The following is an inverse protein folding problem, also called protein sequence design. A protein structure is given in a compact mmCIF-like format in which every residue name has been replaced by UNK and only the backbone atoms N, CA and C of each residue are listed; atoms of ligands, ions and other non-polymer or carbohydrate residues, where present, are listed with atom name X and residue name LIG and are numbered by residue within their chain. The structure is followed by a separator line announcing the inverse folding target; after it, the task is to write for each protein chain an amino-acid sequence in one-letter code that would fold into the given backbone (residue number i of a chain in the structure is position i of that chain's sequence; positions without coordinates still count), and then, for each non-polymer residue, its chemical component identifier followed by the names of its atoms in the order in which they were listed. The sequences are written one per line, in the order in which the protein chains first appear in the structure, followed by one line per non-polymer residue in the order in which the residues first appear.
data_IF_117865001372
#
_entry.id   IF_117865001372
#
_cell.length_a   1.000
_cell.length_b   1.000
_cell.length_c   1.000
_cell.angle_alpha   90.00
_cell.angle_beta   90.00
_cell.angle_gamma   90.00
#
_symmetry.space_group_name_H-M   'P 1'
#
loop_
_entity.id
_entity.type
_entity.pdbx_description
1 polymer ?
#
# COMPACT_ATOMS: atom_id res chain seq x y z
N UNK A 1 -17.45 10.88 5.62
CA UNK A 1 -16.19 11.20 6.21
C UNK A 1 -16.97 11.43 7.83
N UNK A 2 -18.04 12.05 7.90
CA UNK A 2 -18.58 12.11 9.19
C UNK A 2 -19.14 11.61 10.16
N UNK A 3 -19.78 10.26 9.33
CA UNK A 3 -20.20 9.53 10.63
C UNK A 3 -18.68 8.13 11.06
N UNK A 4 -17.60 8.48 9.86
CA UNK A 4 -16.30 7.98 10.27
C UNK A 4 -15.85 8.86 11.36
N UNK A 5 -16.04 10.35 11.63
CA UNK A 5 -15.75 11.28 12.69
C UNK A 5 -16.49 10.82 13.81
N UNK A 6 -17.91 10.46 13.70
CA UNK A 6 -18.71 10.11 14.50
C UNK A 6 -18.38 9.16 15.63
N UNK A 7 -17.92 8.19 14.59
CA UNK A 7 -17.98 6.91 15.43
C UNK A 7 -16.57 7.23 16.12
N UNK A 8 -14.90 7.52 15.48
CA UNK A 8 -13.79 7.86 16.64
C UNK A 8 -14.47 8.52 17.73
N UNK A 9 -15.51 10.16 17.48
CA UNK A 9 -15.56 10.67 18.81
C UNK A 9 -16.59 9.85 20.17
N UNK A 10 -16.93 8.49 19.52
CA UNK A 10 -18.21 7.59 20.46
C UNK A 10 -17.06 6.95 21.47
N UNK A 11 -16.17 6.17 20.13
CA UNK A 11 -15.77 4.93 20.95
C UNK A 11 -14.57 5.41 21.61
N UNK A 12 -14.21 7.01 22.12
CA UNK A 12 -13.25 7.53 22.75
C UNK A 12 -13.85 7.51 23.96
N UNK A 13 -14.83 7.38 24.18
CA UNK A 13 -15.97 7.49 25.49
C UNK A 13 -15.82 5.94 25.85
N UNK A 14 -15.34 5.33 25.38
CA UNK A 14 -15.39 3.40 25.59
C UNK A 14 -13.93 2.71 26.00
N UNK A 15 -13.74 2.66 26.83
CA UNK A 15 -12.52 1.80 27.32
C UNK A 15 -11.94 1.21 26.42
N UNK A 16 -10.95 0.83 25.71
CA UNK A 16 -10.65 0.18 24.31
C UNK A 16 -11.31 0.58 23.53
N UNK A 17 -12.41 1.42 23.16
CA UNK A 17 -13.47 1.54 22.13
C UNK A 17 -12.32 1.92 20.57
N UNK A 18 -11.01 3.03 20.84
CA UNK A 18 -10.16 3.34 20.22
C UNK A 18 -9.19 2.04 19.62
N UNK A 19 -8.91 1.52 20.34
CA UNK A 19 -7.83 -0.26 20.29
C UNK A 19 -8.44 -1.28 19.34
N UNK A 20 -10.13 -1.17 19.81
CA UNK A 20 -11.03 -2.45 18.88
C UNK A 20 -11.08 -1.54 17.27
N UNK A 21 -11.54 -0.27 16.98
CA UNK A 21 -11.81 0.48 15.97
C UNK A 21 -10.34 0.65 14.98
N UNK A 22 -9.35 1.12 15.79
CA UNK A 22 -7.63 0.44 15.04
C UNK A 22 -7.33 -0.66 14.74
N UNK A 23 -7.74 -2.38 15.65
CA UNK A 23 -7.87 -3.31 15.12
C UNK A 23 -8.71 -3.46 13.69
N UNK A 24 -10.03 -3.08 13.78
CA UNK A 24 -11.02 -3.69 12.91
C UNK A 24 -10.12 -2.42 11.05
N UNK A 25 -10.20 -1.47 11.37
CA UNK A 25 -9.70 -0.78 10.44
C UNK A 25 -8.34 -1.34 9.86
N UNK A 26 -7.32 -1.74 10.52
CA UNK A 26 -6.10 -2.56 10.17
C UNK A 26 -6.26 -3.72 9.44
N UNK A 27 -7.25 -4.78 9.86
CA UNK A 27 -7.92 -5.49 9.06
C UNK A 27 -8.31 -5.49 7.65
N UNK A 28 -9.46 -4.58 7.82
CA UNK A 28 -9.27 -3.88 6.59
C UNK A 28 -8.67 -3.73 5.56
N UNK A 29 -8.00 -3.19 5.91
CA UNK A 29 -6.42 -2.09 5.25
C UNK A 29 -5.76 -3.66 4.94
N UNK A 30 -5.65 -4.51 5.92
CA UNK A 30 -5.22 -6.48 5.05
C UNK A 30 -5.44 -6.84 4.01
N UNK A 31 -7.51 -6.50 4.30
CA UNK A 31 -7.88 -6.88 3.42
C UNK A 31 -7.72 -6.91 1.87
N UNK A 32 -7.81 -5.44 2.01
CA UNK A 32 -8.29 -4.46 0.96
C UNK A 32 -6.49 -4.93 0.05
N UNK A 33 -5.29 -4.72 0.74
CA UNK A 33 -4.09 -5.19 0.09
C UNK A 33 -4.18 -6.96 -0.23
N UNK A 34 -4.99 -7.48 0.76
CA UNK A 34 -4.62 -8.97 0.02
C UNK A 34 -5.22 -8.92 -1.48
N UNK A 35 -6.03 -8.06 -1.49
CA UNK A 35 -7.18 -8.45 -3.04
C UNK A 35 -6.25 -7.43 -3.93
N UNK A 36 -5.76 -6.43 -3.53
CA UNK A 36 -4.46 -5.82 -4.81
C UNK A 36 -3.61 -6.59 -4.90
N UNK A 37 -3.15 -7.78 -3.71
CA UNK A 37 -2.07 -8.55 -4.01
C UNK A 37 -2.71 -10.01 -5.34
N UNK A 38 -3.89 -9.90 -4.92
CA UNK A 38 -4.34 -11.04 -6.05
C UNK A 38 -4.99 -10.64 -7.26
N UNK A 39 -5.05 -9.67 -7.70
CA UNK A 39 -5.37 -8.99 -8.70
C UNK A 39 -4.21 -9.15 -9.91
N UNK A 40 -2.69 -9.01 -9.33
CA UNK A 40 -1.46 -9.44 -9.91
C UNK A 40 -1.16 -10.62 -9.90
N UNK A 41 -1.61 -11.84 -9.52
CA UNK A 41 -1.63 -13.14 -9.37
C UNK A 41 -2.18 -14.10 -10.04
N UNK A 42 -3.33 -13.30 -10.50
CA UNK A 42 -4.50 -13.85 -11.71
C UNK A 42 -4.09 -13.44 -13.31
N UNK A 43 -3.25 -12.47 -13.19
CA UNK A 43 -2.55 -12.06 -14.35
C UNK A 43 -1.69 -12.66 -14.96
N UNK A 44 -1.15 -13.24 -13.97
CA UNK A 44 0.44 -14.05 -14.06
C UNK A 44 -0.04 -15.71 -14.27
N UNK A 45 -0.91 -16.16 -13.74
CA UNK A 45 -1.42 -17.38 -14.11
C UNK A 45 -2.50 -18.16 -15.13
N UNK A 46 -3.02 -17.22 -15.75
CA UNK A 46 -3.81 -17.10 -16.85
C UNK A 46 -3.21 -17.63 -18.27
N UNK A 47 -1.91 -17.88 -18.04
CA UNK A 47 -0.53 -18.44 -19.70
C UNK A 47 -0.61 -19.42 -19.42
N UNK A 48 -1.28 -20.54 -19.09
CA UNK A 48 -0.97 -21.63 -19.12
C UNK A 48 -0.75 -22.39 -20.25
N UNK A 49 -0.88 -21.51 -21.46
CA UNK A 49 -0.97 -22.70 -22.88
C UNK A 49 -0.38 -21.28 -24.22
N UNK A 50 0.55 -22.01 -23.99
CA UNK A 50 1.34 -21.82 -25.89
C UNK A 50 1.72 -19.82 -26.10
N UNK A 51 2.69 -19.36 -25.19
CA UNK A 51 3.04 -18.04 -26.28
C UNK A 51 5.04 -17.72 -25.32
N UNK A 52 5.54 -18.58 -26.29
CA UNK A 52 6.90 -17.57 -26.48
C UNK A 52 7.24 -16.92 -26.79
N UNK A 53 6.83 -15.61 -25.60
CA UNK A 53 6.91 -14.25 -25.56
C UNK A 53 5.89 -13.32 -24.56
N UNK A 54 6.69 -13.64 -23.48
CA UNK A 54 6.40 -12.69 -22.33
C UNK A 54 6.46 -11.31 -23.12
N UNK A 55 5.65 -10.66 -23.28
CA UNK A 55 5.67 -9.05 -23.45
C UNK A 55 6.02 -8.27 -22.26
N UNK A 56 7.58 -7.68 -22.30
CA UNK A 56 8.36 -6.80 -21.28
C UNK A 56 7.33 -5.97 -20.56
N UNK A 57 6.52 -5.35 -21.62
CA UNK A 57 5.46 -4.57 -22.03
C UNK A 57 4.53 -4.50 -20.81
N UNK A 58 3.93 -6.30 -20.93
CA UNK A 58 3.13 -6.60 -19.82
C UNK A 58 3.51 -6.81 -18.51
N UNK A 59 4.44 -7.13 -18.20
CA UNK A 59 5.15 -7.38 -16.81
C UNK A 59 5.24 -5.61 -16.37
N UNK A 60 5.78 -5.01 -17.29
CA UNK A 60 5.97 -3.29 -16.61
C UNK A 60 4.33 -2.74 -16.11
N UNK A 61 3.05 -2.87 -17.06
CA UNK A 61 2.18 -2.68 -16.66
C UNK A 61 1.46 -2.82 -15.26
N UNK A 62 1.65 -4.51 -15.56
CA UNK A 62 1.21 -4.94 -13.96
C UNK A 62 1.72 -4.76 -12.96
N UNK A 63 3.03 -4.44 -13.14
CA UNK A 63 3.69 -3.70 -11.95
C UNK A 63 3.48 -2.25 -11.34
N UNK A 64 3.24 -1.49 -12.82
CA UNK A 64 3.05 0.10 -12.50
C UNK A 64 1.81 -0.09 -11.98
N UNK A 65 0.34 -0.63 -12.72
CA UNK A 65 -0.75 -0.55 -11.73
C UNK A 65 -1.05 -1.11 -10.66
N UNK A 66 0.19 -2.22 -10.20
CA UNK A 66 -0.07 -3.11 -8.61
C UNK A 66 0.57 -1.84 -7.84
N UNK A 67 1.21 -0.65 -7.85
CA UNK A 67 2.06 0.39 -7.16
C UNK A 67 1.13 1.26 -7.19
N UNK A 68 0.43 1.78 -8.20
CA UNK A 68 -0.30 2.31 -7.90
C UNK A 68 -1.93 2.38 -7.13
N UNK A 69 -2.21 0.93 -7.18
CA UNK A 69 -2.88 0.50 -6.04
C UNK A 69 -3.04 0.74 -4.88
N UNK A 70 -1.97 0.42 -4.37
CA UNK A 70 -1.01 0.41 -3.06
C UNK A 70 -1.14 2.10 -2.34
N UNK A 71 -0.69 2.86 -3.49
CA UNK A 71 -0.50 4.36 -3.32
C UNK A 71 -1.64 4.95 -3.13
N UNK A 72 -2.50 4.47 -4.16
CA UNK A 72 -4.19 5.44 -4.22
C UNK A 72 -4.74 4.78 -2.81
N UNK A 73 -4.83 3.29 -2.03
CA UNK A 73 -5.43 3.18 -0.87
C UNK A 73 -4.65 3.93 0.37
N UNK A 74 -3.06 3.94 0.12
CA UNK A 74 -2.30 4.68 1.52
C UNK A 74 -3.03 6.19 1.25
N UNK A 75 -3.33 6.74 -0.07
CA UNK A 75 -3.78 8.24 0.21
C UNK A 75 -5.30 7.95 0.66
N UNK A 76 -6.06 7.02 0.76
CA UNK A 76 -7.11 7.07 1.29
C UNK A 76 -7.43 6.99 2.68
N UNK A 77 -6.41 6.20 3.07
CA UNK A 77 -6.33 6.02 4.48
C UNK A 77 -5.19 7.13 5.04
N UNK A 78 -4.41 8.06 4.55
CA UNK A 78 -3.62 9.20 4.95
C UNK A 78 -5.09 10.07 5.13
N UNK A 79 -5.94 10.34 3.98
CA UNK A 79 -7.03 11.24 4.09
C UNK A 79 -8.01 11.16 5.67
N UNK A 80 -8.53 9.60 5.96
CA UNK A 80 -9.03 9.13 6.75
C UNK A 80 -8.68 9.73 8.23
N UNK A 81 -6.69 9.27 8.37
CA UNK A 81 -6.41 9.59 9.20
C UNK A 81 -6.42 11.48 9.92
N UNK A 82 -5.79 12.24 8.63
CA UNK A 82 -5.87 13.68 8.83
C UNK A 82 -7.10 14.01 8.76
N UNK A 83 -8.50 13.92 8.38
CA UNK A 83 -9.43 14.32 8.22
C UNK A 83 -10.42 13.79 9.88
N UNK A 84 -10.26 12.18 10.24
CA UNK A 84 -11.35 11.64 10.92
C UNK A 84 -10.42 11.46 12.45
N UNK A 85 -9.50 11.04 12.39
CA UNK A 85 -8.67 10.33 13.53
C UNK A 85 -7.74 11.73 14.54
N UNK A 86 -8.03 12.70 14.12
CA UNK A 86 -7.56 13.97 14.83
C UNK A 86 -5.80 13.62 14.57
N UNK A 87 -4.76 13.23 13.81
CA UNK A 87 -3.34 12.59 13.39
C UNK A 87 -2.84 11.88 15.07
N UNK A 88 -4.31 10.98 15.11
CA UNK A 88 -3.90 9.92 15.97
C UNK A 88 -2.55 9.04 15.65
N UNK A 89 -1.57 9.13 16.55
CA UNK A 89 -0.13 8.53 15.99
C UNK A 89 0.00 6.80 16.60
N UNK A 90 -1.28 6.28 17.12
CA UNK A 90 -1.15 4.97 17.60
C UNK A 90 -1.96 4.61 15.96
N UNK A 91 -3.28 4.99 15.30
CA UNK A 91 -3.78 4.66 14.59
C UNK A 91 -2.57 4.76 13.16
N UNK A 92 -1.93 6.00 12.78
CA UNK A 92 -1.16 5.53 12.03
C UNK A 92 -0.04 4.83 11.79
N UNK A 93 0.55 4.02 12.82
CA UNK A 93 1.50 2.81 13.31
C UNK A 93 0.78 1.72 13.00
N UNK A 94 -0.18 1.22 13.52
CA UNK A 94 -0.83 0.05 13.06
C UNK A 94 -1.15 0.52 11.42
N UNK A 95 -1.85 1.46 10.66
CA UNK A 95 -2.12 1.07 9.62
C UNK A 95 -0.50 0.82 8.90
N UNK A 96 0.25 1.48 8.94
CA UNK A 96 1.55 1.60 8.64
C UNK A 96 1.96 -0.35 8.69
N UNK A 97 1.86 -0.40 10.07
CA UNK A 97 1.66 -2.28 10.18
C UNK A 97 1.08 -3.46 9.26
N UNK A 98 0.03 -2.37 8.63
CA UNK A 98 -0.88 -3.35 7.84
C UNK A 98 -0.36 -3.30 6.44
N UNK A 99 -0.48 -2.36 6.19
CA UNK A 99 0.57 -2.14 5.12
C UNK A 99 2.18 -2.48 4.85
N UNK A 100 3.01 -2.85 5.56
CA UNK A 100 3.64 -3.80 5.80
C UNK A 100 3.83 -4.86 5.53
N UNK A 101 2.87 -5.33 6.10
CA UNK A 101 2.24 -7.09 6.33
C UNK A 101 2.21 -7.34 5.10
N UNK A 102 0.93 -6.56 4.12
CA UNK A 102 0.45 -7.22 2.50
C UNK A 102 1.23 -7.01 1.85
N UNK A 103 2.44 -5.56 1.93
CA UNK A 103 3.54 -5.65 0.76
C UNK A 103 4.57 -6.75 1.12
N UNK A 104 4.79 -7.42 1.77
CA UNK A 104 6.22 -8.32 2.27
C UNK A 104 4.89 -9.81 1.73
N UNK A 105 3.72 -9.67 1.86
CA UNK A 105 3.16 -10.86 1.37
C UNK A 105 3.12 -11.22 -0.78
N UNK A 106 3.65 -9.87 -0.74
CA UNK A 106 3.65 -9.87 -2.42
C UNK A 106 5.21 -10.28 -2.84
N UNK A 107 5.80 -11.43 -3.27
CA UNK A 107 7.62 -11.46 -3.22
C UNK A 107 7.39 -10.71 -4.58
N UNK A 108 6.86 -10.22 -5.62
CA UNK A 108 7.48 -9.07 -6.29
C UNK A 108 7.28 -7.27 -5.85
N UNK A 109 7.02 -7.41 -5.03
CA UNK A 109 6.59 -6.13 -4.47
C UNK A 109 8.07 -4.95 -4.59
N UNK A 110 9.10 -5.96 -4.38
CA UNK A 110 10.76 -4.76 -4.67
C UNK A 110 11.20 -4.68 -5.92
N UNK A 111 10.49 -5.78 -6.70
CA UNK A 111 10.85 -5.81 -8.38
C UNK A 111 9.89 -4.84 -8.82
N UNK A 112 8.50 -4.39 -8.86
CA UNK A 112 7.41 -3.86 -9.31
C UNK A 112 8.01 -2.18 -8.57
N UNK A 113 8.26 -2.15 -6.93
CA UNK A 113 8.55 -0.53 -7.25
C UNK A 113 9.61 0.07 -7.70
N UNK A 114 11.00 -1.23 -8.07
CA UNK A 114 11.64 -0.59 -8.37
C UNK A 114 11.23 -0.08 -10.49
N UNK A 115 10.76 -1.24 -11.03
CA UNK A 115 10.17 -1.19 -11.92
C UNK A 115 9.13 0.38 -12.13
N UNK A 116 8.63 0.62 -11.42
CA UNK A 116 7.96 1.66 -11.04
C UNK A 116 8.68 2.99 -11.06
N UNK A 117 9.87 3.35 -10.36
CA UNK A 117 10.60 4.15 -10.02
C UNK A 117 11.31 4.53 -11.14
N UNK A 118 11.80 3.07 -11.97
CA UNK A 118 12.64 3.20 -13.30
C UNK A 118 11.74 4.09 -14.41
N UNK A 119 10.68 3.93 -14.62
CA UNK A 119 9.53 4.20 -15.80
C UNK A 119 9.54 5.47 -15.21
N UNK A 120 9.02 5.97 -13.88
CA UNK A 120 8.47 7.21 -14.31
C UNK A 120 9.95 8.16 -14.42
N UNK A 121 11.16 7.03 -13.65
CA UNK A 121 12.87 8.17 -14.15
C UNK A 121 13.27 8.59 -15.54
N UNK A 122 12.75 7.28 -16.45
CA UNK A 122 13.39 7.55 -17.94
C UNK A 122 11.93 8.23 -18.65
N UNK A 123 10.63 8.30 -18.67
CA UNK A 123 9.76 9.15 -19.31
C UNK A 123 9.80 10.32 -19.02
N UNK A 124 10.32 10.97 -17.97
CA UNK A 124 10.86 12.15 -17.39
C UNK A 124 10.21 13.30 -17.76
N UNK A 125 8.61 12.98 -17.24
CA UNK A 125 6.98 14.02 -17.14
C UNK A 125 7.96 15.25 -16.50
N UNK A 126 6.90 16.08 -16.23
CA UNK A 126 7.38 17.68 -15.53
C UNK A 126 7.85 16.95 -14.39
N UNK A 127 8.82 18.00 -13.86
CA UNK A 127 9.95 18.14 -12.79
C UNK A 127 9.51 18.25 -11.13
N UNK A 128 7.89 18.78 -11.54
CA UNK A 128 7.00 19.24 -10.31
C UNK A 128 6.16 17.94 -10.13
N UNK A 129 5.48 16.97 -11.17
CA UNK A 129 4.60 15.83 -10.77
C UNK A 129 5.72 14.63 -10.15
N UNK A 130 6.95 14.44 -10.38
CA UNK A 130 7.77 13.83 -10.17
C UNK A 130 7.94 13.47 -8.80
N UNK A 131 8.08 14.74 -8.58
CA UNK A 131 8.73 14.86 -6.62
C UNK A 131 7.49 14.81 -5.86
N UNK A 132 6.18 14.75 -6.10
CA UNK A 132 5.60 14.29 -5.11
C UNK A 132 5.00 12.08 -5.98
N UNK A 133 5.57 11.63 -6.95
CA UNK A 133 5.58 10.44 -6.88
C UNK A 133 7.18 9.65 -6.62
N UNK A 134 7.88 10.38 -6.73
CA UNK A 134 8.85 9.96 -6.09
C UNK A 134 8.96 9.77 -3.94
N UNK A 135 8.40 10.81 -3.61
CA UNK A 135 8.14 10.97 -1.80
C UNK A 135 7.44 9.98 -1.51
N UNK A 136 6.32 9.38 -2.68
CA UNK A 136 5.20 7.85 -2.43
C UNK A 136 6.17 7.20 -2.56
N UNK A 137 6.71 7.14 -3.88
CA UNK A 137 7.55 5.62 -4.03
C UNK A 137 8.25 5.35 -3.06
N UNK A 138 9.34 6.72 -2.69
CA UNK A 138 9.91 6.44 -1.37
C UNK A 138 9.08 6.19 0.24
N UNK A 139 7.92 6.33 0.16
CA UNK A 139 7.32 5.35 1.38
C UNK A 139 6.88 4.55 1.31
N UNK A 140 7.00 3.61 -0.20
CA UNK A 140 6.69 1.93 -0.16
C UNK A 140 8.25 1.48 0.04
N UNK A 141 9.75 2.32 -0.36
CA UNK A 141 10.75 1.73 -0.20
C UNK A 141 10.56 1.80 1.24
N UNK A 142 10.63 2.63 2.41
CA UNK A 142 10.39 2.57 3.72
C UNK A 142 9.65 1.40 4.52
N UNK A 143 8.78 1.06 3.34
CA UNK A 143 7.99 0.04 4.12
C UNK A 143 8.67 -1.57 4.01
N UNK A 144 9.10 -1.62 2.62
CA UNK A 144 9.87 -2.83 2.60
C UNK A 144 11.28 -2.80 3.08
N UNK A 145 11.77 -1.80 3.32
CA UNK A 145 13.01 -1.45 4.52
C UNK A 145 12.61 -1.81 5.97
N UNK A 146 11.02 -1.88 6.27
CA UNK A 146 11.52 -1.82 7.96
C UNK A 146 10.94 -3.10 8.09
N UNK A 147 10.57 -4.21 6.78
CA UNK A 147 9.75 -5.73 7.42
C UNK A 147 11.08 -5.87 7.04
N UNK A 148 12.20 -5.98 6.25
CA UNK A 148 13.34 -6.70 6.15
C UNK A 148 14.16 -6.82 7.57
N UNK A 149 14.29 -5.07 7.96
CA UNK A 149 15.11 -5.10 9.72
C UNK A 149 14.49 -6.18 10.64
N UNK A 150 13.25 -6.18 10.14
CA UNK A 150 12.31 -6.89 11.57
C UNK A 150 12.34 -8.30 11.24
N UNK A 151 12.47 -8.55 9.65
CA UNK A 151 13.05 -10.02 9.51
C UNK A 151 14.65 -10.07 10.37
N UNK A 152 15.27 -9.52 10.45
CA UNK A 152 16.35 -10.04 10.66
C UNK A 152 17.46 -10.18 12.10
N UNK A 153 16.34 -9.14 13.33
CA UNK A 153 16.44 -9.15 14.10
C UNK A 153 15.84 -10.38 15.49
N UNK A 154 15.59 -11.58 14.62
CA UNK A 154 14.93 -12.55 14.80
C UNK A 154 15.04 -13.87 14.60
#
# INVERSE_FOLDING_TARGET
MDDLGRMYKLFGRVVKGHDEMKSAISDYIRELGKAINETVTSNTTAEGGNAASGDKQTEVTVALRWVQEVLDLKDKFDKVQNLVLSNNKTFQTSFNEAFEYFIDKNPKSSEFITLFLYDHYTKGLKREENDSVLNKAITLFRFIVRSRAYHKTR
#
